data_IF_228055360707
#
_entry.id   IF_228055360707
#
_cell.length_a   1.000
_cell.length_b   1.000
_cell.length_c   1.000
_cell.angle_alpha   90.00
_cell.angle_beta   90.00
_cell.angle_gamma   90.00
#
_symmetry.space_group_name_H-M   'P 1'
#
loop_
_entity.id
_entity.type
_entity.pdbx_description
1 polymer ?
#
# COMPACT_ATOMS: atom_id res chain seq x y z
N UNK A 1 25.07 12.91 -20.92
CA UNK A 1 23.91 12.96 -20.56
C UNK A 1 24.02 11.87 -18.95
N UNK A 2 24.35 12.34 -17.61
CA UNK A 2 24.48 12.10 -16.41
C UNK A 2 23.25 11.26 -16.42
N UNK A 3 23.72 9.75 -15.85
CA UNK A 3 23.34 8.85 -14.91
C UNK A 3 23.28 9.28 -14.13
N UNK A 4 22.61 9.81 -13.12
CA UNK A 4 22.06 9.85 -11.80
C UNK A 4 20.72 10.14 -10.76
N UNK A 5 19.63 9.55 -11.62
CA UNK A 5 18.28 9.86 -11.17
C UNK A 5 17.18 8.79 -11.95
N UNK A 6 17.23 7.79 -11.38
CA UNK A 6 16.53 6.55 -11.26
C UNK A 6 15.67 7.04 -10.07
N UNK A 7 15.06 8.31 -10.42
CA UNK A 7 13.93 9.22 -8.83
C UNK A 7 13.35 7.60 -8.43
N UNK A 8 13.53 7.93 -7.22
CA UNK A 8 13.03 7.00 -6.50
C UNK A 8 11.49 7.05 -6.10
N UNK A 9 10.89 6.41 -7.26
CA UNK A 9 9.20 6.78 -7.51
C UNK A 9 8.92 5.28 -6.54
N UNK A 10 8.79 5.74 -5.08
CA UNK A 10 8.51 4.80 -4.52
C UNK A 10 6.80 5.42 -4.78
N UNK A 11 5.46 4.55 -4.40
CA UNK A 11 4.32 4.59 -4.36
C UNK A 11 4.09 6.18 -3.64
N UNK A 12 3.24 6.91 -3.77
CA UNK A 12 3.31 8.65 -3.03
C UNK A 12 1.76 7.90 -2.28
N UNK A 13 2.08 8.13 -0.77
CA UNK A 13 1.23 8.21 -0.15
C UNK A 13 -0.37 9.39 0.00
N UNK A 14 -1.81 8.34 0.04
CA UNK A 14 -2.49 9.46 -0.91
C UNK A 14 -2.53 10.52 0.28
N UNK A 15 -2.42 10.54 1.59
CA UNK A 15 -2.40 11.59 2.63
C UNK A 15 -1.61 11.35 3.64
N UNK A 16 -1.39 12.27 4.73
CA UNK A 16 -0.74 11.78 5.88
C UNK A 16 -0.99 10.90 6.79
N UNK A 17 -0.35 9.95 6.96
CA UNK A 17 -0.32 8.99 8.15
C UNK A 17 -1.16 7.72 7.85
N UNK A 18 -0.46 7.93 6.51
CA UNK A 18 -0.87 5.78 5.78
C UNK A 18 0.22 5.60 5.30
N UNK A 19 0.65 4.56 5.82
CA UNK A 19 1.89 3.41 5.99
C UNK A 19 1.17 2.30 4.78
N UNK A 20 2.55 2.00 4.19
CA UNK A 20 2.48 0.98 3.25
C UNK A 20 2.29 -0.55 3.74
N UNK A 21 1.76 -1.25 3.47
CA UNK A 21 1.24 -2.79 3.60
C UNK A 21 1.03 -3.80 2.27
N UNK A 22 1.80 -4.92 2.72
CA UNK A 22 1.87 -5.82 1.95
C UNK A 22 0.04 -6.83 1.82
N UNK A 23 0.30 -7.71 1.24
CA UNK A 23 -0.86 -8.82 1.66
C UNK A 23 -0.12 -9.50 1.90
N UNK A 24 0.16 -10.74 2.75
CA UNK A 24 0.96 -12.08 3.27
C UNK A 24 1.39 -12.92 2.05
N UNK A 25 0.05 -13.02 1.76
CA UNK A 25 -0.08 -14.16 0.34
C UNK A 25 0.07 -13.44 -0.96
N UNK A 26 0.60 -12.46 -1.13
CA UNK A 26 0.49 -12.25 -2.52
C UNK A 26 2.10 -12.44 -3.20
N UNK A 27 3.14 -12.98 -2.48
CA UNK A 27 3.63 -13.53 -2.78
C UNK A 27 3.46 -15.22 -3.65
N UNK A 28 2.57 -15.72 -3.17
CA UNK A 28 1.71 -16.91 -3.53
C UNK A 28 1.13 -16.71 -4.50
N UNK A 29 0.28 -15.61 -4.32
CA UNK A 29 -0.67 -15.53 -5.52
C UNK A 29 0.48 -14.58 -6.91
N UNK A 30 0.40 -15.56 -7.44
CA UNK A 30 1.21 -14.57 -8.92
C UNK A 30 0.06 -14.34 -9.81
N UNK A 31 -1.04 -13.31 -9.15
CA UNK A 31 -2.10 -12.56 -10.09
C UNK A 31 -1.28 -11.76 -10.98
N UNK A 32 -1.69 -11.93 -12.24
CA UNK A 32 -0.35 -10.69 -12.91
C UNK A 32 -1.29 -9.36 -13.08
N UNK A 33 -0.63 -8.46 -12.52
CA UNK A 33 -1.22 -7.49 -12.33
C UNK A 33 -1.56 -6.86 -10.66
N UNK A 34 -1.31 -7.88 -10.18
CA UNK A 34 -1.52 -7.46 -8.68
C UNK A 34 -0.38 -7.37 -7.87
N UNK A 35 0.17 -6.37 -7.68
CA UNK A 35 0.99 -5.70 -6.31
C UNK A 35 1.15 -6.49 -5.05
N UNK A 36 -0.05 -6.68 -4.62
CA UNK A 36 -0.50 -6.98 -3.36
C UNK A 36 -0.51 -5.97 -2.23
N UNK A 37 0.18 -4.80 -2.92
CA UNK A 37 0.65 -3.49 -2.23
C UNK A 37 -0.73 -2.44 -1.96
N UNK A 38 -0.67 -2.04 -0.80
CA UNK A 38 -1.98 -1.02 -0.43
C UNK A 38 -1.56 0.07 1.05
N UNK A 39 -2.02 1.35 0.94
CA UNK A 39 -2.20 1.66 1.89
C UNK A 39 -2.95 1.58 2.63
N UNK A 40 -2.49 1.98 3.96
CA UNK A 40 -3.37 1.44 5.42
C UNK A 40 -3.03 2.63 5.99
N UNK A 41 -3.83 2.91 6.95
CA UNK A 41 -4.19 3.79 7.88
C UNK A 41 -4.75 3.62 9.21
N UNK A 42 -4.46 3.46 10.17
CA UNK A 42 -5.37 3.10 11.45
C UNK A 42 -6.35 4.00 12.05
N UNK A 43 -7.62 4.10 12.35
CA UNK A 43 -8.53 5.06 12.25
C UNK A 43 -8.92 5.21 13.67
N UNK A 44 -9.78 6.34 14.10
CA UNK A 44 -9.78 6.32 15.58
C UNK A 44 -10.36 5.42 16.50
N UNK A 45 -11.42 4.01 16.14
CA UNK A 45 -11.92 3.47 16.31
C UNK A 45 -10.97 2.29 16.36
N UNK A 46 -9.42 1.82 15.99
CA UNK A 46 -8.39 1.27 15.91
C UNK A 46 -8.71 0.52 14.59
N UNK A 47 -9.77 0.11 13.83
CA UNK A 47 -9.43 -0.34 12.29
C UNK A 47 -8.62 0.39 11.31
N UNK A 48 -8.50 -0.49 10.07
CA UNK A 48 -7.84 -0.06 8.95
C UNK A 48 -8.21 0.65 8.23
N UNK A 49 -8.49 1.91 7.38
CA UNK A 49 -9.03 2.12 5.94
C UNK A 49 -7.32 1.32 5.22
N UNK A 50 -8.37 1.04 4.15
CA UNK A 50 -7.07 0.77 3.01
C UNK A 50 -7.20 1.62 1.61
N UNK A 51 -6.51 1.70 1.20
CA UNK A 51 -6.34 2.68 0.23
C UNK A 51 -5.40 2.10 -1.06
N UNK A 52 -6.15 1.32 -2.79
CA UNK A 52 -5.00 1.09 -3.29
C UNK A 52 -3.60 1.76 -3.52
N UNK A 53 -2.75 1.21 -3.83
CA UNK A 53 -1.73 1.69 -4.13
C UNK A 53 -1.72 2.64 -6.11
N UNK A 54 -1.81 3.46 -6.21
CA UNK A 54 -1.31 3.69 -7.97
C UNK A 54 0.16 3.54 -8.06
N UNK A 55 -0.31 2.71 -9.33
CA UNK A 55 0.88 2.07 -10.12
C UNK A 55 1.61 2.60 -11.16
N UNK A 56 0.72 3.59 -11.44
CA UNK A 56 0.94 4.34 -13.20
C UNK A 56 0.65 6.26 -12.53
N UNK A 57 1.75 7.06 -13.36
CA UNK A 57 1.45 8.02 -13.15
C UNK A 57 0.31 8.53 -13.46
N UNK A 58 -0.15 9.41 -12.20
CA UNK A 58 -1.51 10.02 -12.98
C UNK A 58 -2.43 9.43 -12.34
N UNK A 59 -2.19 8.16 -11.65
CA UNK A 59 -3.52 7.00 -11.17
C UNK A 59 -3.64 7.69 -9.70
N UNK A 60 -5.16 7.64 -9.57
CA UNK A 60 -5.20 8.45 -8.15
C UNK A 60 -5.37 6.90 -7.22
N UNK A 61 -5.00 7.01 -6.13
CA UNK A 61 -5.30 6.03 -4.94
C UNK A 61 -6.81 5.81 -4.75
N UNK A 62 -7.53 4.62 -4.59
CA UNK A 62 -8.39 4.43 -4.36
C UNK A 62 -9.04 3.78 -3.32
N UNK A 63 -9.73 4.17 -2.49
CA UNK A 63 -10.46 3.65 -0.95
C UNK A 63 -11.57 2.03 -1.56
N UNK A 64 -10.42 1.34 -1.02
CA UNK A 64 -10.67 -0.04 -0.97
C UNK A 64 -11.66 -0.21 0.32
N UNK A 65 -11.50 0.04 1.63
CA UNK A 65 -12.62 0.09 2.49
C UNK A 65 -11.88 0.26 3.70
N UNK A 66 -12.42 -0.33 5.02
CA UNK A 66 -12.32 -0.36 6.13
C UNK A 66 -12.13 -1.85 6.53
N UNK A 67 -11.41 -2.08 7.20
CA UNK A 67 -10.80 -3.97 7.82
C UNK A 67 -10.75 -3.39 9.12
N UNK A 68 -11.76 -4.61 9.64
CA UNK A 68 -11.70 -4.88 11.06
C UNK A 68 -9.99 -5.14 11.52
N UNK A 69 -9.72 -4.70 12.53
CA UNK A 69 -8.00 -4.67 13.22
C UNK A 69 -7.42 -5.78 13.27
N UNK A 70 -7.94 -6.89 13.91
CA UNK A 70 -7.30 -8.20 14.14
C UNK A 70 -7.39 -8.99 12.68
N UNK A 71 -8.29 -8.87 11.69
CA UNK A 71 -8.07 -9.21 10.29
C UNK A 71 -7.22 -8.48 9.66
N UNK A 72 -6.94 -7.35 9.50
CA UNK A 72 -5.50 -6.45 8.94
C UNK A 72 -4.46 -7.11 9.00
N UNK A 73 -4.24 -7.05 10.66
CA UNK A 73 -2.83 -7.41 11.06
C UNK A 73 -2.46 -8.82 10.71
N UNK A 74 -3.69 -9.87 10.93
CA UNK A 74 -3.22 -10.95 10.49
C UNK A 74 -3.16 -11.55 9.00
N UNK A 75 -3.52 -10.59 8.36
CA UNK A 75 -3.32 -11.09 6.61
C UNK A 75 -2.48 -9.83 5.79
N UNK A 76 -1.93 -9.01 6.39
CA UNK A 76 -1.02 -7.44 6.06
C UNK A 76 0.00 -7.43 6.72
N UNK A 77 1.21 -7.17 6.34
CA UNK A 77 2.30 -6.95 6.59
C UNK A 77 2.88 -5.34 6.30
N UNK A 78 3.28 -4.88 7.30
CA UNK A 78 4.21 -3.29 7.18
C UNK A 78 4.97 -3.77 6.14
N UNK A 79 5.29 -2.90 5.04
CA UNK A 79 5.92 -2.72 4.60
C UNK A 79 7.34 -1.39 4.56
N UNK A 80 8.49 -1.57 5.30
CA UNK A 80 9.53 -0.41 5.10
C UNK A 80 9.80 -0.29 3.87
N UNK A 81 10.08 1.13 3.58
CA UNK A 81 10.45 1.75 2.04
C UNK A 81 11.91 2.27 2.63
N UNK A 82 13.04 2.08 2.14
CA UNK A 82 14.10 2.67 2.63
C UNK A 82 14.80 3.39 1.24
#
# INVERSE_FOLDING_TARGET
MPDGERERFGPVPPATGFELYRYRSAGRMRTRGWSGLYWARRTPAGDYELMSVATNEGERPVRVGTFPRESFERLYERVEWD
#
